data_IF_889743722146
#
_entry.id   IF_889743722146
#
_cell.length_a   1.000
_cell.length_b   1.000
_cell.length_c   1.000
_cell.angle_alpha   90.00
_cell.angle_beta   90.00
_cell.angle_gamma   90.00
#
_symmetry.space_group_name_H-M   'P 1'
#
loop_
_entity.id
_entity.type
_entity.pdbx_description
1 polymer ?
#
# COMPACT_ATOMS: atom_id res chain seq x y z
N UNK A 1 6.06 -40.24 41.35
CA UNK A 1 6.97 -40.27 40.26
C UNK A 1 6.09 -38.79 39.18
N UNK A 2 6.62 -37.71 39.03
CA UNK A 2 6.42 -36.43 38.14
C UNK A 2 7.33 -36.43 37.01
N UNK A 3 6.43 -36.43 35.88
CA UNK A 3 7.53 -35.64 34.71
C UNK A 3 7.40 -34.81 34.56
N UNK A 4 8.35 -33.59 34.30
CA UNK A 4 8.50 -32.23 33.70
C UNK A 4 9.20 -32.04 32.14
N UNK A 5 7.19 -31.89 31.68
CA UNK A 5 8.32 -31.99 30.17
C UNK A 5 8.80 -30.09 29.84
N UNK A 6 9.92 -30.62 29.57
CA UNK A 6 11.19 -29.36 29.24
C UNK A 6 10.66 -28.60 28.27
N UNK A 7 9.67 -28.25 27.80
CA UNK A 7 9.61 -26.71 26.75
C UNK A 7 10.13 -26.00 26.63
N UNK A 8 11.49 -26.24 25.32
CA UNK A 8 12.21 -25.62 25.06
C UNK A 8 11.77 -24.93 23.76
N UNK A 9 11.32 -23.44 24.85
CA UNK A 9 11.23 -22.18 23.92
C UNK A 9 12.88 -21.47 23.47
N UNK A 10 12.33 -22.30 21.85
CA UNK A 10 13.53 -21.26 21.18
C UNK A 10 13.12 -20.08 20.78
N UNK A 11 14.34 -19.00 20.82
CA UNK A 11 14.06 -17.70 20.14
C UNK A 11 14.08 -17.85 18.63
N UNK A 12 13.17 -18.00 17.83
CA UNK A 12 12.95 -17.34 16.23
C UNK A 12 13.84 -15.72 16.42
N UNK A 13 15.26 -16.18 16.44
CA UNK A 13 15.77 -15.08 15.67
C UNK A 13 15.09 -14.76 14.64
N UNK A 14 14.33 -13.72 14.74
CA UNK A 14 13.76 -12.84 13.75
C UNK A 14 15.29 -12.39 13.48
N UNK A 15 15.58 -12.17 12.35
CA UNK A 15 16.70 -12.08 11.42
C UNK A 15 15.91 -10.63 11.27
N UNK A 16 15.88 -9.45 11.49
CA UNK A 16 15.91 -7.82 11.43
C UNK A 16 16.92 -7.42 11.07
N UNK A 17 16.53 -7.62 9.78
CA UNK A 17 17.84 -7.08 9.11
C UNK A 17 17.07 -7.07 7.81
N UNK A 18 15.48 -6.94 7.26
CA UNK A 18 14.84 -7.30 6.28
C UNK A 18 14.59 -5.39 5.68
N UNK A 19 15.33 -4.93 5.20
CA UNK A 19 14.93 -3.88 3.98
C UNK A 19 14.31 -2.61 3.71
N UNK A 20 13.59 -2.29 5.00
CA UNK A 20 12.94 -0.78 5.03
C UNK A 20 13.33 0.37 4.50
N UNK A 21 14.94 0.29 4.52
CA UNK A 21 15.59 1.54 3.60
C UNK A 21 15.20 1.18 2.78
N UNK A 22 15.60 0.11 1.42
CA UNK A 22 15.53 0.14 0.46
C UNK A 22 14.19 0.48 -0.45
N UNK A 23 13.14 0.10 0.71
CA UNK A 23 11.64 -0.13 0.37
C UNK A 23 11.44 1.60 -0.35
N UNK A 24 11.80 2.58 0.63
CA UNK A 24 11.11 3.47 0.92
C UNK A 24 12.32 4.60 0.06
N UNK A 25 13.60 3.92 -0.59
CA UNK A 25 14.26 4.67 -1.73
C UNK A 25 14.85 3.46 -3.24
N UNK A 26 13.89 2.98 -3.42
CA UNK A 26 14.09 2.40 -4.94
C UNK A 26 13.59 3.35 -5.36
N UNK A 27 13.79 3.77 -6.56
CA UNK A 27 13.34 3.94 -7.81
C UNK A 27 13.05 2.65 -8.60
N UNK A 28 11.64 2.66 -9.22
CA UNK A 28 11.06 1.59 -9.35
C UNK A 28 12.38 1.22 -10.82
N UNK A 29 11.56 -0.37 -10.65
CA UNK A 29 12.24 -1.05 -11.86
C UNK A 29 11.91 -0.68 -13.18
N UNK A 30 12.68 -0.40 -14.65
CA UNK A 30 12.28 -0.06 -15.33
C UNK A 30 11.04 0.10 -16.60
N UNK A 31 10.62 -0.75 -15.72
CA UNK A 31 8.97 -1.24 -16.47
C UNK A 31 8.03 -0.66 -15.16
N UNK A 32 8.34 -0.64 -14.24
CA UNK A 32 7.35 -0.22 -13.20
C UNK A 32 7.92 0.97 -12.18
N UNK A 33 6.68 1.70 -12.41
CA UNK A 33 6.93 2.85 -11.63
C UNK A 33 6.25 2.41 -10.35
N UNK A 34 6.60 3.25 -9.41
CA UNK A 34 6.67 2.86 -7.70
C UNK A 34 6.17 3.80 -7.17
N UNK A 35 5.68 3.74 -5.88
CA UNK A 35 5.41 5.03 -5.41
C UNK A 35 5.66 3.91 -3.51
N UNK A 36 6.23 3.97 -2.86
CA UNK A 36 6.37 3.21 -1.85
C UNK A 36 5.19 4.13 -0.84
N UNK A 37 4.22 3.50 -0.13
CA UNK A 37 3.32 4.27 0.94
C UNK A 37 3.82 4.28 2.31
N UNK A 38 3.27 3.34 3.11
CA UNK A 38 3.86 2.62 4.38
C UNK A 38 4.12 0.93 4.16
N UNK A 39 5.33 1.03 4.66
CA UNK A 39 6.00 -0.42 4.80
C UNK A 39 5.13 -1.55 5.62
N UNK A 40 4.62 -2.79 4.95
CA UNK A 40 4.73 -3.04 3.71
C UNK A 40 4.41 -2.86 2.62
N UNK A 41 3.20 -1.44 2.56
CA UNK A 41 2.32 -1.23 1.18
C UNK A 41 2.79 -0.48 0.01
N UNK A 42 2.61 -0.61 -1.10
CA UNK A 42 3.31 0.04 -2.28
C UNK A 42 2.26 0.43 -3.01
N UNK A 43 2.34 0.94 -4.06
CA UNK A 43 1.40 1.24 -5.03
C UNK A 43 2.25 1.17 -6.64
N UNK A 44 2.21 0.06 -7.86
CA UNK A 44 2.77 -0.23 -8.56
C UNK A 44 2.17 -0.01 -10.12
N UNK A 45 2.75 0.92 -11.14
CA UNK A 45 2.13 1.25 -12.21
C UNK A 45 3.30 0.77 -12.99
N UNK A 46 2.13 -0.18 -14.29
CA UNK A 46 2.34 -0.71 -15.08
C UNK A 46 2.40 0.32 -16.59
N UNK A 47 3.84 0.90 -17.43
CA UNK A 47 3.85 1.51 -18.63
C UNK A 47 2.97 3.14 -17.96
N UNK A 48 1.97 3.41 -17.82
CA UNK A 48 1.35 4.55 -17.37
C UNK A 48 0.68 4.91 -16.24
N UNK A 49 0.81 6.11 -15.93
CA UNK A 49 -0.05 6.19 -14.61
C UNK A 49 -1.72 6.42 -14.58
N UNK A 50 -2.11 5.63 -15.10
CA UNK A 50 -4.04 6.33 -15.18
C UNK A 50 -4.21 5.15 -13.95
N UNK A 51 -3.76 3.91 -13.83
CA UNK A 51 -4.36 3.05 -13.20
C UNK A 51 -2.86 2.26 -12.72
N UNK A 52 -2.83 2.27 -11.48
CA UNK A 52 -2.15 1.69 -10.57
C UNK A 52 -2.80 0.11 -9.69
N UNK A 53 -1.93 -0.97 -9.32
CA UNK A 53 -1.72 -1.96 -8.52
C UNK A 53 -1.32 -1.45 -6.84
N UNK A 54 -2.46 -1.05 -5.79
CA UNK A 54 -2.46 -1.21 -4.54
C UNK A 54 -1.72 -2.86 -4.27
N UNK A 55 -0.71 -2.95 -3.44
CA UNK A 55 0.02 -4.03 -3.04
C UNK A 55 0.85 -4.08 -1.87
N UNK A 56 0.90 -5.40 -1.46
CA UNK A 56 1.75 -5.85 0.11
C UNK A 56 3.19 -6.13 -0.14
N UNK A 57 4.10 -5.85 -0.16
CA UNK A 57 5.88 -6.77 -0.32
C UNK A 57 5.06 -7.35 0.58
N UNK A 58 5.81 -8.84 0.15
CA UNK A 58 5.75 -10.03 0.77
C UNK A 58 7.51 -10.82 0.60
N UNK A 59 8.46 -9.99 0.53
CA UNK A 59 9.83 -10.21 0.60
C UNK A 59 10.13 -10.49 -0.63
N UNK A 60 11.71 -11.04 -1.07
CA UNK A 60 11.95 -11.39 -2.18
C UNK A 60 12.30 -9.76 -2.57
N UNK A 61 13.49 -10.03 -3.93
CA UNK A 61 13.96 -9.29 -4.58
C UNK A 61 12.52 -8.23 -5.13
N UNK A 62 12.82 -6.51 -4.54
CA UNK A 62 11.83 -5.48 -4.62
C UNK A 62 11.90 -5.09 -6.09
N UNK A 63 13.06 -5.59 -6.53
CA UNK A 63 12.96 -5.46 -8.25
C UNK A 63 11.81 -5.77 -8.93
N UNK A 64 11.65 -7.23 -8.49
CA UNK A 64 10.72 -8.15 -9.57
C UNK A 64 9.78 -8.14 -8.84
N UNK A 65 8.46 -7.16 -9.36
CA UNK A 65 6.95 -6.92 -8.47
C UNK A 65 6.73 -8.88 -9.01
N UNK A 66 6.62 -9.36 -9.62
CA UNK A 66 5.75 -10.83 -9.42
C UNK A 66 5.87 -11.58 -8.60
N UNK A 67 7.03 -11.50 -8.05
CA UNK A 67 8.23 -12.20 -6.64
C UNK A 67 7.83 -11.56 -5.44
N UNK A 68 7.14 -10.29 -5.41
CA UNK A 68 7.87 -9.40 -4.43
C UNK A 68 6.55 -8.94 -3.66
N UNK A 69 5.77 -8.63 -4.39
CA UNK A 69 4.27 -8.26 -4.34
C UNK A 69 2.79 -9.08 -4.87
N UNK A 70 1.92 -8.96 -3.41
CA UNK A 70 0.85 -9.43 -3.53
C UNK A 70 0.16 -8.00 -3.75
N UNK A 71 -0.91 -8.08 -4.84
CA UNK A 71 -1.98 -7.19 -5.67
C UNK A 71 -3.37 -7.29 -4.88
N UNK A 72 -3.12 -5.80 -4.18
CA UNK A 72 -5.07 -6.17 -3.44
C UNK A 72 -5.79 -5.04 -3.42
N UNK A 73 -5.70 -4.54 -4.49
CA UNK A 73 -6.48 -3.30 -5.19
C UNK A 73 -6.38 -2.51 -6.29
N UNK A 74 -7.60 -2.04 -7.39
CA UNK A 74 -6.78 -1.46 -8.46
C UNK A 74 -7.66 -0.33 -8.32
N UNK A 75 -6.52 0.43 -8.78
CA UNK A 75 -6.66 2.22 -7.98
C UNK A 75 -6.46 2.88 -9.57
N UNK A 76 -7.43 4.64 -9.66
CA UNK A 76 -6.92 5.18 -10.27
C UNK A 76 -6.06 6.65 -9.39
N UNK A 77 -6.50 7.61 -8.28
CA UNK A 77 -5.86 7.93 -7.55
C UNK A 77 -6.26 7.99 -5.96
N UNK A 78 -5.45 8.86 -5.57
CA UNK A 78 -5.24 8.45 -4.18
C UNK A 78 -5.47 9.68 -3.20
N UNK A 79 -5.06 9.38 -2.09
CA UNK A 79 -5.18 10.36 -0.60
C UNK A 79 -3.98 9.48 -0.06
N UNK A 80 -2.94 10.46 0.34
CA UNK A 80 -2.31 9.72 1.79
C UNK A 80 -2.07 9.98 3.02
N UNK A 81 -2.69 9.33 3.84
CA UNK A 81 -2.67 9.71 5.12
C UNK A 81 -1.25 8.92 6.02
N UNK A 82 -1.51 9.41 7.41
CA UNK A 82 -0.67 8.63 8.14
C UNK A 82 -1.10 7.05 8.99
N UNK A 83 -1.98 7.21 8.76
CA UNK A 83 -2.93 5.98 9.47
C UNK A 83 -3.83 5.18 7.89
N UNK A 84 -4.28 5.78 6.97
CA UNK A 84 -4.46 5.33 6.35
C UNK A 84 -4.11 5.64 4.66
N UNK A 85 -4.99 5.00 3.66
CA UNK A 85 -4.97 5.81 2.37
C UNK A 85 -6.14 5.84 1.63
N UNK A 86 -6.63 6.43 1.15
CA UNK A 86 -8.13 6.52 0.44
C UNK A 86 -8.10 6.51 -1.02
N UNK A 87 -8.36 5.56 -1.61
CA UNK A 87 -8.14 5.35 -2.91
C UNK A 87 -9.64 6.16 -3.69
N UNK A 88 -9.76 6.13 -5.23
CA UNK A 88 -10.67 6.23 -6.18
C UNK A 88 -10.19 5.43 -7.03
N UNK A 89 -11.04 4.19 -6.90
CA UNK A 89 -11.55 3.32 -8.04
C UNK A 89 -11.38 3.57 -9.45
N UNK A 90 -10.61 2.90 -10.67
CA UNK A 90 -11.34 2.72 -11.77
C UNK A 90 -12.94 2.65 -12.06
N UNK A 91 -13.63 3.56 -12.98
CA UNK A 91 -15.04 2.86 -13.87
C UNK A 91 -14.76 1.05 -13.52
N UNK A 92 -15.76 0.53 -13.85
CA UNK A 92 -16.05 -0.59 -13.81
C UNK A 92 -16.20 -1.16 -15.43
N UNK A 93 -15.32 -2.08 -15.47
CA UNK A 93 -14.89 -2.32 -16.90
C UNK A 93 -13.81 -1.70 -17.53
N UNK A 94 -13.34 -0.67 -16.84
CA UNK A 94 -11.40 -0.03 -17.31
C UNK A 94 -11.09 -1.52 -17.38
N UNK A 95 -10.08 -0.89 -18.09
CA UNK A 95 -8.77 -2.31 -18.47
C UNK A 95 -7.84 -2.55 -16.96
N UNK A 96 -8.17 -3.61 -16.23
CA UNK A 96 -7.67 -3.64 -15.47
C UNK A 96 -8.39 -3.51 -14.15
N UNK A 97 -9.87 -3.50 -14.04
CA UNK A 97 -10.70 -3.16 -12.95
C UNK A 97 -11.22 -4.43 -12.79
N UNK A 98 -10.67 -5.52 -13.23
CA UNK A 98 -11.62 -6.89 -12.73
C UNK A 98 -10.69 -7.41 -11.49
N UNK A 99 -11.04 -7.34 -10.30
CA UNK A 99 -10.84 -7.16 -8.96
C UNK A 99 -11.96 -7.98 -8.58
N UNK A 100 -11.84 -9.22 -8.41
CA UNK A 100 -13.40 -10.26 -7.57
C UNK A 100 -13.93 -10.02 -6.59
N UNK A 101 -13.05 -9.30 -5.95
CA UNK A 101 -13.03 -8.99 -4.52
C UNK A 101 -14.06 -7.06 -4.25
N UNK A 102 -13.95 -6.61 -5.31
CA UNK A 102 -14.55 -5.23 -5.42
C UNK A 102 -16.40 -5.18 -5.69
N UNK A 103 -17.00 -5.04 -4.11
CA UNK A 103 -18.26 -5.30 -4.66
C UNK A 103 -18.80 -4.30 -5.85
N UNK A 104 -19.49 -4.55 -6.36
CA UNK A 104 -20.61 -3.56 -7.56
C UNK A 104 -20.53 -2.22 -7.33
N UNK A 105 -20.54 -1.36 -8.06
CA UNK A 105 -21.04 0.38 -7.56
C UNK A 105 -20.24 0.67 -6.69
N UNK A 106 -19.32 0.13 -5.99
CA UNK A 106 -17.66 0.86 -5.53
C UNK A 106 -17.66 1.40 -6.08
N UNK A 107 -16.79 2.89 -5.48
CA UNK A 107 -16.10 3.84 -6.52
C UNK A 107 -15.24 4.51 -5.89
N UNK A 108 -15.05 4.15 -4.67
CA UNK A 108 -13.24 4.37 -3.98
C UNK A 108 -13.47 3.11 -2.91
N UNK A 109 -12.53 3.70 -2.19
CA UNK A 109 -12.11 2.40 -1.18
C UNK A 109 -11.00 3.25 0.02
N UNK A 110 -11.05 2.75 1.47
CA UNK A 110 -10.02 3.58 2.39
C UNK A 110 -9.54 1.98 3.10
N UNK A 111 -8.05 1.61 2.79
CA UNK A 111 -7.15 0.72 3.39
C UNK A 111 -6.50 1.28 4.31
N UNK A 112 -6.92 0.97 5.93
CA UNK A 112 -6.17 0.85 7.24
C UNK A 112 -4.39 0.27 7.17
N UNK A 113 -3.38 0.92 7.61
CA UNK A 113 -1.99 0.47 7.93
C UNK A 113 -2.29 -0.71 8.81
N UNK A 114 -2.71 -0.16 9.96
CA UNK A 114 -2.47 -0.59 11.13
C UNK A 114 -3.26 -1.68 11.26
N UNK A 115 -4.73 -1.86 10.89
CA UNK A 115 -5.15 -2.95 10.53
C UNK A 115 -5.07 -3.94 9.93
N UNK A 116 -4.34 -3.54 8.21
CA UNK A 116 -5.05 -4.36 7.25
C UNK A 116 -6.74 -4.69 6.46
N UNK A 117 -7.55 -3.67 7.04
CA UNK A 117 -8.34 -3.53 6.83
C UNK A 117 -9.07 -2.20 5.51
N UNK A 118 -9.43 -3.28 4.53
CA UNK A 118 -10.02 -2.55 3.22
C UNK A 118 -11.78 -2.29 3.55
N UNK A 119 -12.10 -1.48 3.05
CA UNK A 119 -13.41 -1.02 3.23
C UNK A 119 -13.68 -0.45 1.75
N UNK A 120 -15.11 -0.10 0.87
CA UNK A 120 -15.60 0.26 -0.05
C UNK A 120 -16.47 0.85 0.13
N UNK A 121 -16.55 1.95 -0.59
CA UNK A 121 -17.71 3.08 -0.60
C UNK A 121 -18.35 3.47 -2.16
N UNK A 122 -20.12 3.25 -1.90
CA UNK A 122 -20.22 3.84 -3.67
C UNK A 122 -20.09 5.10 -3.43
N UNK A 123 -20.32 6.27 -2.80
CA UNK A 123 -20.97 7.64 -2.67
C UNK A 123 -19.35 8.47 -1.95
N UNK A 124 -18.94 9.90 -2.71
CA UNK A 124 -17.47 10.34 -1.60
C UNK A 124 -18.35 10.99 -0.06
N UNK A 125 -19.67 11.00 0.00
CA UNK A 125 -20.66 11.26 1.32
C UNK A 125 -20.10 10.24 2.25
N UNK A 126 -21.02 9.09 2.02
CA UNK A 126 -20.13 7.68 2.67
C UNK A 126 -18.45 7.75 3.39
N UNK A 127 -17.96 7.82 2.07
CA UNK A 127 -16.33 7.92 2.74
C UNK A 127 -15.88 9.10 3.03
N UNK A 128 -16.32 10.71 3.41
CA UNK A 128 -15.99 11.35 4.45
C UNK A 128 -16.87 11.11 5.61
N UNK A 129 -17.53 10.22 6.28
CA UNK A 129 -18.61 9.63 7.15
C UNK A 129 -17.26 8.84 7.64
N UNK A 130 -17.23 7.53 6.82
CA UNK A 130 -15.90 7.17 7.61
C UNK A 130 -14.99 7.40 8.01
N UNK A 131 -13.82 8.57 6.91
CA UNK A 131 -13.09 9.42 7.18
C UNK A 131 -13.25 10.20 8.38
N UNK A 132 -14.70 10.53 8.94
CA UNK A 132 -15.06 11.54 10.05
C UNK A 132 -14.41 12.66 9.46
N UNK A 133 -14.29 13.29 8.17
CA UNK A 133 -14.00 14.48 7.95
C UNK A 133 -15.20 15.38 7.04
N UNK A 134 -15.45 16.76 6.63
CA UNK A 134 -16.19 17.26 6.28
C UNK A 134 -15.54 17.78 5.42
N UNK A 135 -13.91 17.99 5.52
CA UNK A 135 -13.21 18.62 4.49
C UNK A 135 -13.43 18.10 2.49
N UNK A 136 -13.08 18.84 1.85
CA UNK A 136 -13.25 18.04 0.25
C UNK A 136 -11.60 16.84 0.11
N UNK A 137 -12.44 16.32 -0.40
CA UNK A 137 -10.81 14.88 -0.52
C UNK A 137 -10.28 14.84 -2.03
N UNK A 138 -9.37 15.95 -2.08
CA UNK A 138 -8.76 16.36 -3.28
C UNK A 138 -7.56 14.89 -3.47
N UNK A 139 -8.29 14.17 -4.15
CA UNK A 139 -7.50 13.15 -4.81
C UNK A 139 -6.48 13.48 -5.56
N UNK A 140 -5.06 13.17 -5.37
CA UNK A 140 -4.19 12.84 -6.54
C UNK A 140 -4.07 12.03 -7.59
N UNK A 141 -3.68 12.70 -8.63
CA UNK A 141 -2.98 11.70 -9.66
C UNK A 141 -2.23 10.27 -9.13
N UNK A 142 -2.17 9.20 -9.30
CA UNK A 142 -0.83 8.38 -9.10
C UNK A 142 0.74 8.84 -9.86
N UNK A 143 0.53 9.90 -11.07
CA UNK A 143 1.58 10.88 -11.89
C UNK A 143 1.88 12.02 -10.41
N UNK A 144 0.64 12.70 -10.05
CA UNK A 144 1.67 13.42 -9.25
C UNK A 144 1.90 13.00 -8.23
N UNK A 145 1.04 12.18 -7.56
CA UNK A 145 1.67 10.90 -5.97
C UNK A 145 3.19 10.59 -5.85
N UNK A 146 3.26 9.69 -7.11
CA UNK A 146 4.60 9.53 -7.92
C UNK A 146 6.00 10.81 -7.92
N UNK A 147 5.49 11.38 -8.23
CA UNK A 147 6.36 12.52 -8.53
C UNK A 147 6.57 13.37 -7.12
N UNK A 148 5.87 13.80 -6.42
CA UNK A 148 5.54 14.22 -5.01
C UNK A 148 6.72 13.29 -4.43
N UNK A 149 6.49 12.27 -4.27
CA UNK A 149 6.78 11.15 -3.43
C UNK A 149 8.40 11.16 -3.50
N UNK A 150 9.04 11.27 -4.85
CA UNK A 150 10.47 10.82 -5.27
C UNK A 150 11.52 12.32 -5.34
N UNK A 151 10.62 12.62 -4.56
CA UNK A 151 11.61 14.24 -4.21
C UNK A 151 11.60 14.61 -2.73
N UNK A 152 10.69 13.76 -1.94
CA UNK A 152 10.46 13.61 0.00
C UNK A 152 12.04 13.03 0.16
N UNK A 153 12.95 13.23 0.79
CA UNK A 153 14.82 12.57 1.28
C UNK A 153 13.84 11.96 2.41
N UNK A 154 14.42 10.74 2.78
CA UNK A 154 13.70 9.69 3.55
C UNK A 154 13.94 10.83 4.43
N UNK A 155 12.98 9.98 5.78
CA UNK A 155 13.04 10.78 7.41
C UNK A 155 14.15 10.45 7.83
N UNK A 156 15.22 11.47 8.48
CA UNK A 156 16.49 11.32 8.54
C UNK A 156 16.64 10.25 9.23
N UNK A 157 17.22 9.09 9.18
CA UNK A 157 17.74 8.04 9.76
C UNK A 157 17.83 8.29 11.25
N UNK A 158 16.57 7.91 11.99
CA UNK A 158 16.95 8.54 14.07
C UNK A 158 18.39 7.50 13.74
N UNK A 159 19.79 8.43 14.10
CA UNK A 159 20.44 7.79 15.16
C UNK A 159 20.33 6.81 15.99
N UNK A 160 20.67 5.99 16.04
CA UNK A 160 20.23 4.89 16.84
C UNK A 160 21.77 5.65 18.05
N UNK A 161 21.37 5.77 19.51
CA UNK A 161 22.38 6.03 20.38
C UNK A 161 22.96 5.08 20.46
#
# INVERSE_FOLDING_TARGET
MKKRILFLVLPILLLSGCGEADFYNYMGYRDWYRLPLKYPYQMEMIDTFDTGIFGKYIGGDIRDPNKSVEGILIVSALIQRDDCVIFRLPPEGAPGAADSDRPPGSHYAVFRYDSGQLRFFADEESLKRESKTDAPLIFQSLEEAFRNCSFRRPPAAIKKP
#
